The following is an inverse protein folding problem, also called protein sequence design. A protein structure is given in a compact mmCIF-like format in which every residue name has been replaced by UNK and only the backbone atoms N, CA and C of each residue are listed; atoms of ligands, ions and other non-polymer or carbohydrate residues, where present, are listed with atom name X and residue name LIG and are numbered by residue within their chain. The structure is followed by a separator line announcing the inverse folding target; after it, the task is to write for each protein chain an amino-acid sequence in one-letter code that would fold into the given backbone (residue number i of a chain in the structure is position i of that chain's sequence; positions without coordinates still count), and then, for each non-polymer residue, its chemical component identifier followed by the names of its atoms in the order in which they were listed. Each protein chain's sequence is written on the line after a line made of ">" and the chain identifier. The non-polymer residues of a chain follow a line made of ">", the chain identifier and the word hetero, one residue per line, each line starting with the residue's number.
data_IF_163544777923
#
_entry.id   IF_163544777923
#
_cell.length_a   1.000
_cell.length_b   1.000
_cell.length_c   1.000
_cell.angle_alpha   90.00
_cell.angle_beta   90.00
_cell.angle_gamma   90.00
#
_symmetry.space_group_name_H-M   'P 1'
#
loop_
_entity.id
_entity.type
_entity.pdbx_description
1 polymer ?
#
# COMPACT_ATOMS: atom_id res chain seq x y z
N UNK A 1 4.31 -7.95 -22.88
CA UNK A 1 2.68 -7.59 -22.42
C UNK A 1 3.13 -7.38 -21.12
N UNK A 2 2.30 -6.12 -20.82
CA UNK A 2 1.95 -4.85 -19.62
C UNK A 2 0.95 -5.83 -19.51
N UNK A 3 1.11 -6.29 -17.92
CA UNK A 3 0.05 -7.03 -17.31
C UNK A 3 -0.33 -5.96 -16.37
N UNK A 4 -1.67 -5.58 -16.48
CA UNK A 4 -2.62 -4.90 -15.61
C UNK A 4 -2.52 -5.22 -14.23
N UNK A 5 -2.29 -4.30 -13.14
CA UNK A 5 -2.15 -4.97 -11.83
C UNK A 5 -3.45 -5.76 -11.08
N UNK A 6 -3.19 -7.26 -10.51
CA UNK A 6 -4.23 -7.96 -10.36
C UNK A 6 -4.09 -8.56 -9.15
N UNK A 7 -5.16 -9.06 -8.43
CA UNK A 7 -5.05 -10.01 -7.23
C UNK A 7 -4.24 -10.83 -6.94
N UNK A 8 -4.31 -11.40 -8.14
CA UNK A 8 -3.61 -12.47 -8.42
C UNK A 8 -1.85 -12.39 -7.37
N UNK A 9 -1.82 -11.33 -7.84
CA UNK A 9 -0.30 -11.04 -7.45
C UNK A 9 -0.42 -10.02 -6.03
N UNK A 10 -1.53 -9.96 -5.64
CA UNK A 10 -1.85 -9.44 -4.41
C UNK A 10 -0.73 -9.63 -3.13
N UNK A 11 -0.05 -8.31 -2.29
CA UNK A 11 0.87 -8.07 -1.28
C UNK A 11 -0.19 -7.29 -0.27
N UNK A 12 -0.24 -7.86 1.26
CA UNK A 12 -0.42 -7.05 2.45
C UNK A 12 1.04 -6.37 3.34
N UNK A 13 0.75 -5.02 2.90
CA UNK A 13 1.70 -4.56 3.35
C UNK A 13 1.56 -3.61 4.88
N UNK A 14 2.29 -3.59 5.79
CA UNK A 14 2.16 -3.34 7.12
C UNK A 14 2.76 -2.03 7.54
N UNK A 15 2.50 -1.46 7.54
CA UNK A 15 3.42 -0.26 7.47
C UNK A 15 2.78 1.30 8.86
N UNK A 16 4.10 1.67 9.18
CA UNK A 16 3.86 2.76 10.40
C UNK A 16 4.26 3.88 10.01
N UNK A 17 3.78 4.72 10.15
CA UNK A 17 3.40 6.19 9.80
C UNK A 17 3.24 7.51 11.02
N UNK A 18 3.47 8.79 10.99
CA UNK A 18 3.36 9.62 11.73
C UNK A 18 1.79 9.59 11.44
N UNK A 19 0.80 10.15 12.49
CA UNK A 19 -0.30 10.56 12.44
C UNK A 19 -0.63 11.65 11.97
N UNK A 20 -0.30 12.20 11.23
CA UNK A 20 -0.68 13.69 10.36
C UNK A 20 -0.89 14.04 9.11
N UNK A 21 -2.03 14.59 8.76
CA UNK A 21 -2.65 14.93 7.71
C UNK A 21 -2.14 15.13 6.81
N UNK A 22 -2.41 13.75 5.09
CA UNK A 22 -1.46 13.45 4.36
C UNK A 22 -0.50 12.51 4.16
N UNK A 23 -0.30 11.95 5.28
CA UNK A 23 1.41 11.12 5.70
C UNK A 23 0.76 9.86 4.55
N UNK A 24 -0.75 9.55 4.74
CA UNK A 24 -1.26 8.34 4.06
C UNK A 24 -1.40 8.09 2.67
N UNK A 25 -1.72 9.87 2.08
CA UNK A 25 -2.15 9.66 1.09
C UNK A 25 -0.45 9.91 0.37
N UNK A 26 0.49 10.54 0.71
CA UNK A 26 1.83 10.31 0.18
C UNK A 26 2.25 8.66 0.33
N UNK A 27 1.99 7.97 1.10
CA UNK A 27 2.04 6.51 0.47
C UNK A 27 1.26 5.90 -0.55
N UNK A 28 0.19 6.53 -0.70
CA UNK A 28 -0.77 5.73 -1.42
C UNK A 28 -0.29 5.92 -2.98
N UNK A 29 0.64 7.48 -2.84
CA UNK A 29 1.13 7.81 -4.03
C UNK A 29 2.48 7.69 -4.31
N UNK A 30 3.07 6.86 -3.72
CA UNK A 30 4.39 6.22 -4.19
C UNK A 30 4.04 4.34 -4.54
N UNK A 31 3.05 4.11 -4.25
CA UNK A 31 2.63 2.99 -4.58
C UNK A 31 1.91 3.27 -5.83
N UNK A 32 1.24 3.98 -6.37
CA UNK A 32 0.61 4.31 -7.79
C UNK A 32 2.20 4.52 -8.57
N UNK A 33 3.14 5.32 -8.14
CA UNK A 33 3.89 5.50 -8.76
C UNK A 33 4.96 4.78 -9.26
N UNK A 34 4.77 3.72 -8.17
CA UNK A 34 5.36 1.97 -8.31
C UNK A 34 4.91 1.30 -9.56
N UNK A 35 3.87 1.47 -10.15
CA UNK A 35 2.88 0.89 -10.72
C UNK A 35 1.89 -0.20 -10.22
N UNK A 36 1.93 0.16 -9.03
CA UNK A 36 1.25 -0.87 -7.93
C UNK A 36 -0.58 -0.53 -8.12
N UNK A 37 -1.31 -1.53 -7.48
CA UNK A 37 -2.84 -0.66 -7.23
C UNK A 37 -3.03 -1.17 -6.14
N UNK A 38 -3.67 -0.68 -5.32
CA UNK A 38 -4.37 0.13 -3.80
C UNK A 38 -5.41 -0.45 -4.17
N UNK A 39 -5.58 -2.03 -3.20
CA UNK A 39 -6.40 -2.95 -3.00
C UNK A 39 -7.67 -2.00 -1.52
N UNK A 40 -6.69 -2.15 -0.51
CA UNK A 40 -7.43 -1.74 0.45
C UNK A 40 -6.63 -1.29 1.72
N UNK A 41 -7.08 -0.85 2.82
CA UNK A 41 -6.09 0.16 3.57
C UNK A 41 -6.92 0.20 5.04
N UNK A 42 -6.18 -1.20 5.73
CA UNK A 42 -7.16 -1.43 7.14
C UNK A 42 -6.06 -0.65 8.15
N UNK A 43 -6.87 0.08 9.36
CA UNK A 43 -5.96 0.55 10.33
C UNK A 43 -5.81 -1.14 11.31
N UNK A 44 -4.47 -1.29 11.86
CA UNK A 44 -4.14 -2.20 12.84
C UNK A 44 -4.01 -1.53 13.82
N UNK A 45 -3.31 -0.24 14.27
CA UNK A 45 -2.97 0.41 15.17
C UNK A 45 -3.21 1.99 15.10
N UNK A 46 -3.69 3.00 16.21
CA UNK A 46 -3.39 3.84 15.99
C UNK A 46 -3.26 4.58 17.23
N UNK A 47 -2.07 5.62 17.46
CA UNK A 47 -1.84 6.43 18.85
C UNK A 47 -1.52 7.62 18.10
N UNK A 48 -2.14 8.77 19.24
CA UNK A 48 -1.42 10.00 18.91
C UNK A 48 -0.57 10.77 17.99
N UNK A 49 0.42 9.55 17.94
CA UNK A 49 1.57 10.21 17.37
C UNK A 49 2.07 9.04 15.79
N UNK A 50 1.22 8.30 16.08
CA UNK A 50 1.47 6.98 14.93
C UNK A 50 0.75 6.39 14.39
N UNK A 51 0.33 5.62 13.42
CA UNK A 51 -0.34 5.09 12.79
C UNK A 51 -0.10 3.66 12.15
N UNK A 52 -0.32 2.09 12.56
CA UNK A 52 -0.20 1.28 11.93
C UNK A 52 -1.28 1.15 10.61
N UNK A 53 -0.94 0.59 9.88
CA UNK A 53 -1.92 0.40 8.85
C UNK A 53 -1.77 -1.24 7.78
N UNK A 54 -2.28 -1.78 7.69
CA UNK A 54 -1.88 -3.26 6.20
C UNK A 54 -2.68 -2.39 5.27
N UNK A 55 -1.54 -2.34 3.92
CA UNK A 55 -2.15 -1.58 2.92
C UNK A 55 -1.93 -2.90 2.16
N UNK A 56 -2.91 -3.57 1.00
CA UNK A 56 -3.39 -4.30 0.72
C UNK A 56 -3.12 -3.91 -1.05
N UNK A 57 -1.83 -4.26 -1.80
CA UNK A 57 -1.53 -3.41 -3.22
C UNK A 57 -1.58 -4.71 -4.64
N UNK A 58 -1.90 -4.50 -5.32
CA UNK A 58 -1.90 -5.73 -6.41
C UNK A 58 -0.04 -4.96 -7.15
N UNK A 59 0.44 -6.05 -7.51
CA UNK A 59 1.79 -6.09 -8.43
C UNK A 59 1.06 -6.37 -9.83
N UNK A 60 1.81 -6.19 -10.90
CA UNK A 60 1.37 -7.09 -12.55
C UNK A 60 2.15 -8.10 -12.35
N UNK A 61 2.88 -8.83 -11.92
CA UNK A 61 3.41 -9.88 -11.89
C UNK A 61 4.40 -10.55 -10.24
N UNK A 62 5.30 -11.45 -10.27
CA UNK A 62 5.48 -11.88 -9.14
C UNK A 62 7.36 -10.94 -8.79
N UNK A 63 7.61 -10.41 -10.02
CA UNK A 63 9.09 -9.72 -10.07
C UNK A 63 8.53 -8.30 -9.79
N UNK A 64 7.68 -7.91 -9.52
CA UNK A 64 7.15 -6.81 -9.46
C UNK A 64 6.89 -6.55 -7.77
N UNK A 65 6.61 -7.76 -7.70
CA UNK A 65 6.02 -7.82 -5.99
C UNK A 65 7.14 -7.69 -5.01
N UNK A 66 8.05 -7.91 -5.39
CA UNK A 66 9.31 -8.15 -4.14
C UNK A 66 10.01 -7.17 -3.91
#
# INVERSE_FOLDING_TARGET
>A
MESIPSASYSMTLRVEFPHEAGAIGKILTAVGEAGGMVGAVDIVRMSQDRTTRDITVNARDSEHGQ
#
